data_IF_022949647520
#
_entry.id   IF_022949647520
#
_cell.length_a   1.000
_cell.length_b   1.000
_cell.length_c   1.000
_cell.angle_alpha   90.00
_cell.angle_beta   90.00
_cell.angle_gamma   90.00
#
_symmetry.space_group_name_H-M   'P 1'
#
loop_
_entity.id
_entity.type
_entity.pdbx_description
1 polymer ?
#
# COMPACT_ATOMS: atom_id res chain seq x y z
N UNK A 1 -37.65 -11.25 -13.07
CA UNK A 1 -36.86 -11.88 -12.85
C UNK A 1 -35.78 -11.20 -13.95
N UNK A 2 -35.04 -10.42 -13.68
CA UNK A 2 -34.27 -9.76 -14.46
C UNK A 2 -32.91 -10.39 -15.30
N UNK A 3 -33.04 -10.67 -16.23
CA UNK A 3 -32.03 -11.26 -17.31
C UNK A 3 -30.91 -10.45 -16.83
N UNK A 4 -29.88 -10.62 -16.51
CA UNK A 4 -29.00 -10.60 -16.18
C UNK A 4 -27.36 -11.30 -17.02
N UNK A 5 -27.71 -10.85 -18.70
CA UNK A 5 -27.22 -11.15 -19.55
C UNK A 5 -26.05 -10.88 -20.65
N UNK A 6 -25.73 -9.24 -19.71
CA UNK A 6 -25.31 -8.53 -20.76
C UNK A 6 -23.99 -9.02 -19.50
N UNK A 7 -22.48 -8.42 -20.37
CA UNK A 7 -21.13 -8.10 -19.75
C UNK A 7 -21.00 -6.78 -18.70
N UNK A 8 -21.87 -5.60 -19.11
CA UNK A 8 -22.07 -4.71 -18.63
C UNK A 8 -23.12 -4.74 -17.49
N UNK A 9 -23.71 -5.48 -17.40
CA UNK A 9 -24.87 -5.76 -15.95
C UNK A 9 -23.57 -6.29 -14.96
N UNK A 10 -22.96 -6.96 -15.38
CA UNK A 10 -22.11 -8.27 -14.18
C UNK A 10 -21.19 -7.10 -13.43
N UNK A 11 -20.44 -6.42 -14.34
CA UNK A 11 -19.45 -5.45 -14.09
C UNK A 11 -20.12 -4.31 -12.95
N UNK A 12 -21.19 -3.47 -13.48
CA UNK A 12 -21.62 -2.79 -12.85
C UNK A 12 -22.30 -3.60 -11.32
N UNK A 13 -23.12 -4.28 -11.13
CA UNK A 13 -23.08 -4.99 -9.81
C UNK A 13 -21.83 -5.65 -9.07
N UNK A 14 -20.69 -5.82 -9.70
CA UNK A 14 -20.04 -5.97 -9.02
C UNK A 14 -19.23 -4.99 -8.84
N UNK A 15 -19.30 -3.49 -9.37
CA UNK A 15 -18.53 -2.03 -9.20
C UNK A 15 -19.50 -1.47 -7.74
N UNK A 16 -20.87 -2.24 -7.41
CA UNK A 16 -21.83 -1.49 -6.57
C UNK A 16 -21.61 -2.45 -5.94
N UNK A 17 -21.39 -3.61 -5.69
CA UNK A 17 -21.33 -4.70 -4.21
C UNK A 17 -19.81 -4.24 -3.72
N UNK A 18 -19.04 -3.99 -4.40
CA UNK A 18 -17.77 -4.08 -3.76
C UNK A 18 -17.42 -2.46 -3.40
N UNK A 19 -18.07 -1.45 -3.87
CA UNK A 19 -17.72 -0.17 -3.42
C UNK A 19 -18.55 -0.22 -1.88
N UNK A 20 -19.64 -0.78 -1.76
CA UNK A 20 -20.82 -0.75 -0.51
C UNK A 20 -19.94 -1.52 0.15
N UNK A 21 -19.28 -2.28 0.06
CA UNK A 21 -18.56 -3.46 0.72
C UNK A 21 -17.43 -2.55 1.46
N UNK A 22 -16.48 -1.95 0.63
CA UNK A 22 -15.78 -0.91 0.97
C UNK A 22 -16.18 0.32 1.98
N UNK A 23 -17.07 0.99 1.53
CA UNK A 23 -17.83 2.07 2.34
C UNK A 23 -18.02 1.48 3.51
N UNK A 24 -18.73 0.07 3.62
CA UNK A 24 -18.75 -0.49 4.76
C UNK A 24 -17.69 -0.88 5.90
N UNK A 25 -16.73 -0.72 5.10
CA UNK A 25 -15.20 -1.23 5.88
C UNK A 25 -14.60 0.18 6.47
N UNK A 26 -15.45 1.43 6.11
CA UNK A 26 -14.87 3.12 6.38
C UNK A 26 -15.61 3.06 7.65
N UNK A 27 -16.53 2.23 7.93
CA UNK A 27 -17.14 2.87 9.56
C UNK A 27 -16.27 2.76 10.71
N UNK A 28 -16.48 4.10 11.11
CA UNK A 28 -15.46 4.75 12.24
C UNK A 28 -14.78 3.18 13.34
N UNK A 29 -13.63 3.15 13.60
CA UNK A 29 -12.65 2.27 14.55
C UNK A 29 -13.78 2.17 15.50
N UNK A 30 -14.43 0.78 15.44
CA UNK A 30 -15.31 0.84 16.58
C UNK A 30 -15.22 0.73 18.42
N UNK A 31 -15.47 0.38 19.00
CA UNK A 31 -15.44 0.54 20.16
C UNK A 31 -14.02 -0.69 20.68
N UNK A 32 -14.65 -1.51 19.82
CA UNK A 32 -14.01 -2.80 20.21
C UNK A 32 -12.66 -2.96 20.11
N UNK A 33 -12.21 -2.10 18.75
CA UNK A 33 -11.34 -1.52 18.07
C UNK A 33 -10.21 -1.12 19.42
N UNK A 34 -10.82 0.00 19.67
CA UNK A 34 -9.65 0.74 20.21
C UNK A 34 -8.99 -0.17 21.94
N UNK A 35 -10.37 -0.84 22.68
CA UNK A 35 -10.34 -2.07 23.44
C UNK A 35 -9.15 -3.28 23.22
N UNK A 36 -9.10 -3.22 21.75
CA UNK A 36 -8.39 -4.99 21.10
C UNK A 36 -7.07 -3.85 21.40
N UNK A 37 -6.47 -3.19 20.92
CA UNK A 37 -5.40 -2.40 20.70
C UNK A 37 -4.86 -2.03 22.06
N UNK A 38 -5.72 -1.82 22.71
CA UNK A 38 -5.28 -1.13 24.48
C UNK A 38 -5.01 -2.82 25.21
N UNK A 39 -5.99 -3.81 25.13
CA UNK A 39 -5.37 -5.02 25.89
C UNK A 39 -4.63 -5.68 24.83
N UNK A 40 -4.18 -5.87 23.74
CA UNK A 40 -3.51 -6.47 22.73
C UNK A 40 -1.70 -6.02 23.35
N UNK A 41 -1.17 -7.17 23.91
CA UNK A 41 0.46 -6.96 24.26
C UNK A 41 1.09 -6.30 22.71
N UNK A 42 0.87 -5.24 22.27
CA UNK A 42 1.42 -5.12 20.78
C UNK A 42 2.75 -4.43 21.26
N UNK A 43 3.78 -5.05 20.73
CA UNK A 43 5.48 -4.00 21.16
C UNK A 43 5.42 -3.00 20.38
N UNK A 44 5.93 -2.51 21.53
CA UNK A 44 6.32 -0.96 21.51
C UNK A 44 7.38 -0.65 21.19
N UNK A 45 7.74 0.21 20.10
CA UNK A 45 8.92 0.92 19.79
C UNK A 45 9.69 1.37 20.56
N UNK A 46 10.87 1.29 21.14
CA UNK A 46 11.86 2.25 21.30
C UNK A 46 12.50 3.34 21.22
N UNK A 47 12.60 4.41 22.06
CA UNK A 47 13.17 5.68 21.27
C UNK A 47 13.94 5.55 20.66
N UNK A 48 15.06 4.41 20.53
CA UNK A 48 16.56 4.32 19.68
C UNK A 48 16.14 3.79 18.14
N UNK A 49 14.85 2.97 18.53
CA UNK A 49 13.95 2.58 17.24
C UNK A 49 13.27 3.67 16.65
N UNK A 50 12.28 4.40 17.46
CA UNK A 50 12.06 5.51 17.04
C UNK A 50 13.03 6.34 15.60
N UNK A 51 13.84 6.55 16.71
CA UNK A 51 14.51 7.43 15.92
C UNK A 51 15.58 6.89 14.11
N UNK A 52 15.89 5.74 14.49
CA UNK A 52 16.19 4.66 13.61
C UNK A 52 15.06 5.15 12.47
N UNK A 53 13.86 4.58 12.53
CA UNK A 53 13.10 4.72 11.62
C UNK A 53 12.68 5.82 11.22
N UNK A 54 12.63 6.95 11.44
CA UNK A 54 12.70 8.37 11.65
C UNK A 54 13.85 9.00 9.96
N UNK A 55 15.07 8.24 10.39
CA UNK A 55 16.30 8.69 9.00
C UNK A 55 15.84 8.87 8.04
N UNK A 56 16.54 9.35 7.19
CA UNK A 56 16.61 9.53 5.59
C UNK A 56 16.59 8.10 5.21
N UNK A 57 15.77 7.67 4.00
CA UNK A 57 16.13 5.93 3.64
C UNK A 57 17.50 6.39 2.62
N UNK A 58 18.10 5.49 2.83
CA UNK A 58 19.30 5.09 1.95
C UNK A 58 18.99 5.09 0.63
N UNK A 59 20.03 4.87 -0.37
CA UNK A 59 20.07 4.57 -1.69
C UNK A 59 20.05 2.95 -1.57
N UNK A 60 20.99 2.45 -0.46
CA UNK A 60 21.35 0.97 -0.36
C UNK A 60 20.50 0.12 0.25
N UNK A 61 19.35 0.60 1.18
CA UNK A 61 17.93 0.02 1.72
C UNK A 61 17.06 -0.10 0.48
N UNK A 62 16.94 0.71 -0.27
CA UNK A 62 16.05 0.75 -1.59
C UNK A 62 16.47 -0.40 -2.42
N UNK A 63 17.37 -0.37 -2.47
CA UNK A 63 18.15 -1.41 -3.35
C UNK A 63 17.98 -2.87 -3.26
N UNK A 64 18.50 -3.51 -1.72
CA UNK A 64 18.31 -4.49 -1.02
C UNK A 64 17.07 -4.85 -0.70
N UNK A 65 16.08 -3.79 -0.83
CA UNK A 65 14.67 -3.97 -0.62
C UNK A 65 13.97 -4.34 -2.01
N UNK A 66 14.45 -3.85 -3.28
CA UNK A 66 14.10 -4.14 -4.63
C UNK A 66 14.50 -5.43 -4.83
N UNK A 67 16.01 -5.74 -4.04
CA UNK A 67 16.18 -7.88 -4.17
C UNK A 67 15.97 -8.43 -3.66
N UNK A 68 15.28 -8.36 -2.41
CA UNK A 68 14.74 -9.41 -1.72
C UNK A 68 13.57 -9.56 -2.16
N UNK A 69 12.67 -9.09 -2.69
CA UNK A 69 11.51 -8.59 -3.28
C UNK A 69 11.05 -10.04 -4.47
N UNK A 70 10.36 -10.92 -4.19
CA UNK A 70 9.91 -12.49 -4.82
C UNK A 70 9.40 -12.31 -6.04
N UNK A 71 10.25 -12.51 -7.30
CA UNK A 71 9.98 -12.60 -8.51
C UNK A 71 8.61 -13.56 -9.10
N UNK A 72 7.31 -13.08 -10.00
CA UNK A 72 6.45 -13.62 -10.49
C UNK A 72 5.30 -13.49 -9.18
N UNK A 73 5.18 -12.39 -8.84
CA UNK A 73 4.13 -12.18 -7.84
C UNK A 73 2.72 -11.18 -8.83
N UNK A 74 2.33 -11.48 -8.80
CA UNK A 74 0.55 -10.41 -9.28
C UNK A 74 1.44 -8.98 -9.28
N UNK A 75 1.16 -8.26 -10.27
CA UNK A 75 1.32 -6.72 -10.50
C UNK A 75 0.87 -5.63 -9.22
N UNK A 76 1.77 -4.59 -8.60
CA UNK A 76 0.96 -4.09 -7.68
C UNK A 76 0.33 -2.82 -8.31
N UNK A 77 -0.44 -2.19 -7.27
CA UNK A 77 -1.28 -1.00 -7.81
C UNK A 77 -0.74 -0.37 -8.92
N UNK A 78 0.41 -0.37 -8.60
CA UNK A 78 1.57 0.50 -10.35
C UNK A 78 0.69 -0.20 -11.62
N UNK A 79 1.33 -1.62 -11.59
CA UNK A 79 0.86 -2.59 -12.73
C UNK A 79 2.35 -2.60 -13.57
N UNK A 80 3.28 -2.24 -12.42
CA UNK A 80 4.85 -2.75 -12.93
C UNK A 80 5.15 -4.42 -12.28
N UNK A 81 5.74 -5.20 -12.92
CA UNK A 81 6.20 -6.39 -12.33
C UNK A 81 7.62 -6.48 -11.66
N UNK A 82 7.78 -6.83 -10.63
CA UNK A 82 9.23 -7.09 -9.59
C UNK A 82 10.13 -7.54 -10.90
N UNK A 83 9.99 -7.70 -11.81
CA UNK A 83 10.95 -8.12 -12.61
C UNK A 83 11.41 -6.45 -13.15
N UNK A 84 10.82 -5.57 -13.10
CA UNK A 84 10.98 -4.13 -13.76
C UNK A 84 11.86 -3.52 -12.75
N UNK A 85 11.63 -3.74 -11.28
CA UNK A 85 12.38 -3.02 -10.26
C UNK A 85 13.49 -3.47 -10.53
N UNK A 86 13.99 -4.79 -10.64
CA UNK A 86 15.43 -5.56 -10.07
C UNK A 86 16.40 -4.68 -11.43
N UNK A 87 15.40 -4.99 -12.61
CA UNK A 87 16.28 -4.44 -14.10
C UNK A 87 16.60 -3.71 -13.81
N UNK A 88 15.99 -2.27 -13.33
CA UNK A 88 16.26 -1.07 -13.53
C UNK A 88 17.05 -0.39 -12.58
N UNK A 89 17.11 -0.98 -10.93
CA UNK A 89 17.04 -1.09 -9.82
C UNK A 89 18.00 0.46 -9.32
N UNK A 90 19.47 0.60 -10.16
CA UNK A 90 20.12 1.90 -10.24
C UNK A 90 19.38 2.91 -10.47
N UNK A 91 18.59 2.84 -11.86
CA UNK A 91 17.70 4.11 -11.98
C UNK A 91 16.74 4.40 -11.12
N UNK A 92 16.09 3.37 -10.43
CA UNK A 92 14.63 3.68 -10.17
C UNK A 92 14.86 4.33 -8.77
N UNK A 93 16.30 3.45 -8.14
CA UNK A 93 16.84 4.43 -6.66
C UNK A 93 16.84 5.75 -6.26
N UNK A 94 17.13 6.44 -7.14
CA UNK A 94 17.29 7.81 -6.64
C UNK A 94 15.90 8.59 -7.35
N UNK A 95 14.83 8.27 -7.97
CA UNK A 95 13.71 8.41 -7.84
C UNK A 95 12.87 8.20 -7.13
N UNK A 96 12.89 6.67 -6.52
CA UNK A 96 12.15 6.19 -5.21
C UNK A 96 12.29 7.13 -3.97
N UNK A 97 14.00 7.22 -3.87
CA UNK A 97 14.20 7.58 -2.68
C UNK A 97 13.93 9.39 -2.87
N UNK A 98 13.77 9.92 -3.56
CA UNK A 98 13.40 11.24 -3.55
C UNK A 98 11.80 11.38 -3.29
N UNK A 99 10.84 10.81 -3.64
CA UNK A 99 9.30 9.89 -3.34
C UNK A 99 9.33 9.65 -1.54
N UNK A 100 10.24 9.14 -1.15
CA UNK A 100 10.05 8.86 0.26
C UNK A 100 11.07 10.19 1.06
N UNK A 101 11.66 10.64 0.33
CA UNK A 101 12.23 11.90 1.71
C UNK A 101 10.91 12.93 1.08
N UNK A 102 10.51 13.13 0.18
CA UNK A 102 8.98 13.79 0.23
C UNK A 102 7.96 13.53 1.03
N UNK A 103 7.61 12.28 0.87
CA UNK A 103 6.59 11.51 2.08
C UNK A 103 7.14 11.78 3.32
N UNK A 104 8.31 11.27 3.82
CA UNK A 104 8.73 11.72 5.12
C UNK A 104 8.96 13.43 5.60
N UNK A 105 9.06 14.14 4.72
CA UNK A 105 9.13 15.75 5.08
C UNK A 105 7.32 16.04 5.16
N UNK A 106 6.87 15.05 3.99
CA UNK A 106 5.45 15.53 4.16
C UNK A 106 4.20 14.97 5.39
N UNK A 107 4.93 14.19 5.82
CA UNK A 107 4.07 13.16 6.88
C UNK A 107 3.06 12.31 6.39
N UNK A 108 3.23 12.45 5.26
CA UNK A 108 2.34 11.57 4.21
C UNK A 108 2.40 11.30 2.82
N UNK A 109 2.33 9.91 2.96
CA UNK A 109 2.58 9.58 1.08
C UNK A 109 1.53 10.30 0.39
N UNK A 110 2.07 10.49 -1.52
CA UNK A 110 1.53 10.94 -2.21
C UNK A 110 0.23 10.13 -2.26
N UNK A 111 -0.86 10.90 -2.82
CA UNK A 111 -2.10 10.45 -3.02
C UNK A 111 -2.17 8.90 -3.98
N UNK A 112 -1.82 9.23 -4.99
CA UNK A 112 -1.65 8.07 -5.75
C UNK A 112 -1.35 6.86 -5.34
N UNK A 113 -0.60 6.36 -4.14
CA UNK A 113 0.05 5.42 -3.45
C UNK A 113 -1.49 4.79 -3.04
N UNK A 114 -2.30 5.85 -2.40
CA UNK A 114 -3.48 4.99 -1.85
C UNK A 114 -4.57 4.69 -3.06
N UNK A 115 -4.48 5.28 -4.42
CA UNK A 115 -5.73 5.02 -5.33
C UNK A 115 -5.24 3.31 -5.76
N UNK A 116 -6.78 2.62 -5.27
CA UNK A 116 -7.10 1.54 -5.64
C UNK A 116 -7.81 1.50 -6.86
N UNK A 117 -7.36 0.87 -8.38
CA UNK A 117 -7.89 0.46 -9.39
C UNK A 117 -8.43 -0.73 -9.19
N UNK A 118 -9.96 -0.94 -8.88
CA UNK A 118 -10.72 -2.17 -9.14
C UNK A 118 -10.75 -2.21 -10.90
N UNK A 119 -9.84 -3.43 -11.10
CA UNK A 119 -10.53 -3.74 -12.65
C UNK A 119 -11.20 -5.24 -12.89
#
# INVERSE_FOLDING_TARGET
>A
MDNLDTQHDIHEELVRHYTSLCQLATVAMPEDTASFLTTAQLPCVTQEQTMELEDPITPLEIQEAIQARVTGKTLGPDGLPTEFYKVYDLSLTPHLQAIYEEALQASHLPDSFCEALLI
#
